data_IF_998002484871
#
_entry.id   IF_998002484871
#
_cell.length_a   1.000
_cell.length_b   1.000
_cell.length_c   1.000
_cell.angle_alpha   90.00
_cell.angle_beta   90.00
_cell.angle_gamma   90.00
#
_symmetry.space_group_name_H-M   'P 1'
#
loop_
_entity.id
_entity.type
_entity.pdbx_description
1 polymer ?
#
# COMPACT_ATOMS: atom_id res chain seq x y z
N UNK A 1 12.73 7.57 -16.35
CA UNK A 1 12.70 7.76 -15.10
C UNK A 1 12.29 7.14 -13.93
N UNK A 2 12.46 6.38 -12.69
CA UNK A 2 11.54 5.83 -11.98
C UNK A 2 10.76 6.85 -11.29
N UNK A 3 9.73 6.71 -11.71
CA UNK A 3 8.47 7.75 -10.69
C UNK A 3 8.50 8.15 -9.41
N UNK A 4 9.04 8.82 -9.22
CA UNK A 4 9.66 8.90 -7.47
C UNK A 4 8.02 9.34 -6.99
N UNK A 5 7.47 8.51 -6.41
CA UNK A 5 6.42 8.90 -6.04
C UNK A 5 6.41 9.48 -4.22
N UNK A 6 6.15 10.67 -4.15
CA UNK A 6 6.13 11.14 -2.61
C UNK A 6 5.39 10.29 -1.70
N UNK A 7 6.09 10.04 -0.58
CA UNK A 7 5.55 9.34 0.68
C UNK A 7 5.12 10.30 1.93
N UNK A 8 5.22 11.68 1.28
CA UNK A 8 4.04 12.62 2.49
C UNK A 8 2.47 12.53 1.64
N UNK A 9 2.07 12.77 2.34
CA UNK A 9 0.12 12.95 2.42
C UNK A 9 0.02 14.29 1.45
N UNK A 10 -0.61 13.69 0.37
CA UNK A 10 -1.17 15.32 -0.52
C UNK A 10 -2.61 15.28 -0.58
N UNK A 11 -2.91 16.24 -1.66
CA UNK A 11 -4.40 16.15 -1.69
C UNK A 11 -4.88 14.82 -2.12
N UNK A 12 -5.96 15.20 -1.85
CA UNK A 12 -6.81 13.55 -2.16
C UNK A 12 -6.82 13.10 -3.61
N UNK A 13 -7.09 13.93 -4.55
CA UNK A 13 -6.91 13.90 -5.95
C UNK A 13 -4.77 13.46 -6.46
N UNK A 14 -4.32 13.90 -5.99
CA UNK A 14 -2.89 13.72 -5.88
C UNK A 14 -2.26 12.61 -5.29
N UNK A 15 -3.18 11.83 -4.40
CA UNK A 15 -2.82 10.16 -3.85
C UNK A 15 -4.11 9.40 -4.46
N UNK A 16 -5.38 9.93 -5.07
CA UNK A 16 -5.64 8.56 -6.06
C UNK A 16 -5.44 9.18 -7.67
N UNK A 17 -4.36 9.94 -7.82
CA UNK A 17 -3.80 9.73 -9.61
C UNK A 17 -2.26 9.18 -9.11
N UNK A 18 -1.52 9.09 -7.91
CA UNK A 18 -0.32 8.32 -7.50
C UNK A 18 -0.71 6.97 -7.81
N UNK A 19 -1.89 6.21 -6.94
CA UNK A 19 -1.88 5.33 -6.27
C UNK A 19 -2.70 4.32 -7.79
N UNK A 20 -3.28 5.42 -8.32
CA UNK A 20 -3.74 4.67 -9.85
C UNK A 20 -2.81 4.45 -11.02
N UNK A 21 -1.61 5.14 -10.65
CA UNK A 21 -0.48 4.64 -11.20
C UNK A 21 0.36 4.02 -10.71
N UNK A 22 0.52 3.61 -9.83
CA UNK A 22 0.96 2.78 -8.92
C UNK A 22 0.37 1.26 -9.69
N UNK A 23 -1.19 0.95 -9.32
CA UNK A 23 -2.17 -0.15 -9.51
C UNK A 23 -1.63 -0.28 -11.07
N UNK A 24 -1.66 0.62 -11.65
CA UNK A 24 -1.17 0.56 -13.44
C UNK A 24 0.24 -0.32 -13.57
N UNK A 25 1.24 0.29 -12.79
CA UNK A 25 2.34 -0.45 -12.99
C UNK A 25 2.80 -2.51 -12.52
N UNK A 26 1.48 -2.24 -11.99
CA UNK A 26 1.78 -3.60 -11.21
C UNK A 26 0.55 -4.32 -11.87
N UNK A 27 -0.56 -3.98 -12.92
CA UNK A 27 -1.88 -4.82 -13.81
C UNK A 27 -1.05 -4.78 -15.47
N UNK A 28 0.18 -3.97 -15.28
CA UNK A 28 0.29 -3.72 -17.42
C UNK A 28 1.86 -4.33 -17.46
N UNK A 29 1.85 -5.47 -18.03
CA UNK A 29 2.92 -6.31 -18.07
C UNK A 29 3.91 -5.13 -19.04
N UNK A 30 3.45 -4.12 -19.41
CA UNK A 30 4.62 -3.24 -20.34
C UNK A 30 5.19 -2.02 -19.60
N UNK A 31 4.93 -2.13 -18.37
CA UNK A 31 4.70 -0.80 -17.23
C UNK A 31 5.95 -1.60 -16.06
N UNK A 32 5.21 -2.76 -16.00
CA UNK A 32 6.08 -3.75 -14.88
C UNK A 32 7.51 -4.31 -15.08
N UNK A 33 8.50 -3.91 -13.88
CA UNK A 33 9.84 -4.00 -13.62
C UNK A 33 10.15 -5.28 -13.76
N UNK A 34 9.35 -6.38 -14.89
CA UNK A 34 9.74 -7.48 -15.04
C UNK A 34 7.61 -8.51 -14.50
N UNK A 35 7.75 -9.64 -15.23
CA UNK A 35 6.74 -10.36 -15.19
C UNK A 35 6.30 -10.99 -14.29
N UNK A 36 7.22 -11.22 -12.88
CA UNK A 36 7.10 -11.77 -11.61
C UNK A 36 6.13 -10.74 -10.91
N UNK A 37 5.77 -9.54 -11.24
CA UNK A 37 5.39 -8.50 -10.28
C UNK A 37 3.95 -7.95 -11.10
N UNK A 38 3.49 -8.58 -12.09
CA UNK A 38 2.30 -8.79 -12.57
C UNK A 38 0.81 -9.38 -11.57
N UNK A 39 0.16 -8.46 -10.83
CA UNK A 39 -0.87 -8.70 -10.67
C UNK A 39 -2.23 -9.80 -11.44
N UNK A 40 -2.68 -11.12 -11.23
CA UNK A 40 -3.32 -11.53 -12.46
C UNK A 40 -4.64 -11.06 -11.97
N UNK A 41 -5.64 -10.86 -13.43
CA UNK A 41 -6.89 -10.38 -13.24
C UNK A 41 -8.03 -11.26 -12.58
N UNK A 42 -7.56 -11.93 -12.50
CA UNK A 42 -8.46 -13.28 -11.50
C UNK A 42 -8.75 -12.39 -10.07
N UNK A 43 -7.51 -12.49 -9.17
CA UNK A 43 -7.42 -11.87 -8.06
C UNK A 43 -7.52 -10.66 -7.52
N UNK A 44 -7.78 -9.51 -9.13
CA UNK A 44 -8.09 -8.45 -8.95
C UNK A 44 -9.67 -8.81 -8.89
N UNK A 45 -10.26 -9.45 -9.75
CA UNK A 45 -11.64 -9.57 -9.47
C UNK A 45 -12.97 -10.40 -7.99
N UNK A 46 -11.82 -10.95 -7.68
CA UNK A 46 -12.32 -11.39 -6.36
C UNK A 46 -11.70 -10.52 -5.36
N UNK A 47 -11.07 -9.42 -5.42
CA UNK A 47 -10.66 -8.49 -4.31
C UNK A 47 -12.14 -7.84 -3.65
N UNK A 48 -11.67 -8.24 -2.65
CA UNK A 48 -12.85 -7.31 -1.33
C UNK A 48 -12.26 -5.51 -0.68
N UNK A 49 -11.19 -5.58 -1.03
CA UNK A 49 -11.07 -3.90 -1.06
C UNK A 49 -8.99 -4.09 -1.58
N UNK A 50 -8.90 -2.49 -1.78
CA UNK A 50 -7.57 -2.96 -2.37
C UNK A 50 -6.91 -1.49 -1.83
N UNK A 51 -6.04 -1.46 -1.28
CA UNK A 51 -4.85 -0.39 -0.43
C UNK A 51 -3.65 -0.26 -1.04
N UNK A 52 -3.49 0.71 -1.59
CA UNK A 52 -2.39 1.49 -2.53
C UNK A 52 -1.26 2.47 -1.52
N UNK A 53 -0.45 1.93 -1.34
CA UNK A 53 0.29 3.15 -1.17
C UNK A 53 2.34 3.48 -0.72
N UNK A 54 2.63 4.23 -0.88
CA UNK A 54 3.90 4.79 -1.10
C UNK A 54 4.50 4.49 0.10
N UNK A 55 5.65 3.87 0.60
CA UNK A 55 6.46 4.06 2.15
C UNK A 55 7.53 4.16 1.83
N UNK A 56 8.35 4.82 2.91
CA UNK A 56 9.49 5.42 2.88
C UNK A 56 10.09 4.66 4.08
N UNK A 57 10.86 4.15 3.89
CA UNK A 57 11.67 3.33 5.07
C UNK A 57 13.44 4.10 4.94
N UNK A 58 13.67 4.31 6.40
CA UNK A 58 15.39 4.97 6.36
C UNK A 58 15.77 4.05 7.73
N UNK A 59 16.88 3.46 7.47
CA UNK A 59 17.60 2.94 8.69
C UNK A 59 19.07 3.01 8.82
N UNK A 60 19.87 2.30 9.86
CA UNK A 60 20.91 2.41 10.26
C UNK A 60 21.29 1.68 11.41
N UNK A 61 20.90 1.96 12.69
CA UNK A 61 20.93 1.19 13.95
C UNK A 61 19.38 0.98 14.43
N UNK A 62 18.23 1.66 13.74
CA UNK A 62 17.03 1.88 13.60
C UNK A 62 16.83 2.15 12.48
N UNK A 63 15.33 1.46 12.42
CA UNK A 63 14.54 1.97 11.16
C UNK A 63 13.46 2.35 11.10
N UNK A 64 13.05 3.76 10.95
CA UNK A 64 11.99 4.34 10.42
C UNK A 64 11.24 4.06 8.97
N UNK A 65 9.88 4.50 9.11
CA UNK A 65 9.10 4.07 8.37
C UNK A 65 7.92 5.06 8.45
N UNK A 66 7.47 5.64 7.25
CA UNK A 66 6.29 6.23 6.57
C UNK A 66 5.90 6.33 5.80
N UNK A 67 4.37 6.55 5.34
CA UNK A 67 3.69 6.43 4.13
C UNK A 67 2.42 6.75 3.65
N UNK A 68 1.67 7.19 2.69
CA UNK A 68 0.46 7.48 2.55
C UNK A 68 0.13 6.83 1.20
N UNK A 69 -1.30 6.61 1.79
CA UNK A 69 -1.99 5.96 0.52
C UNK A 69 -3.66 6.31 0.35
N UNK A 70 -4.14 5.65 -0.37
CA UNK A 70 -5.41 5.56 -0.41
C UNK A 70 -6.16 3.81 -0.29
N UNK A 71 -7.13 3.37 0.45
CA UNK A 71 -7.91 2.04 0.70
C UNK A 71 -9.36 2.69 -0.16
N UNK A 72 -9.69 1.39 -0.97
CA UNK A 72 -11.21 1.82 -1.84
C UNK A 72 -11.80 -0.13 -1.33
N UNK A 73 -13.01 -0.05 -0.75
CA UNK A 73 -13.47 -1.38 -0.59
C UNK A 73 -14.45 -1.66 -1.66
N UNK A 74 -15.09 -2.82 -1.83
CA UNK A 74 -15.83 -3.56 -2.76
C UNK A 74 -17.25 -3.41 -1.56
N UNK A 75 -18.53 -3.05 -1.90
CA UNK A 75 -19.57 -3.08 -0.65
C UNK A 75 -19.70 -4.32 -1.31
N UNK A 76 -21.50 -4.22 -0.57
CA UNK A 76 -22.17 -5.98 -0.96
C UNK A 76 -22.98 -5.38 -1.75
N UNK A 77 -23.40 -4.95 -2.85
CA UNK A 77 -24.06 -4.65 -3.85
C UNK A 77 -23.18 -4.77 -5.08
N UNK A 78 -21.26 -4.93 -5.25
CA UNK A 78 -20.56 -5.12 -5.58
C UNK A 78 -20.24 -3.90 -6.09
N UNK A 79 -20.26 -2.53 -5.97
CA UNK A 79 -19.54 -1.27 -6.31
C UNK A 79 -18.52 -1.14 -5.80
N UNK A 80 -18.01 -0.12 -5.83
CA UNK A 80 -16.58 0.01 -5.22
C UNK A 80 -16.86 1.52 -4.27
N UNK A 81 -16.16 1.62 -3.27
CA UNK A 81 -16.44 2.71 -2.70
C UNK A 81 -15.74 4.12 -2.62
N UNK A 82 -15.56 4.88 -2.30
CA UNK A 82 -15.02 6.65 -2.69
C UNK A 82 -13.83 6.24 -2.05
N UNK A 83 -12.62 6.67 -2.47
CA UNK A 83 -11.27 6.65 -2.08
C UNK A 83 -11.63 7.15 -0.49
N UNK A 84 -10.84 6.26 0.77
CA UNK A 84 -9.84 6.79 1.69
C UNK A 84 -8.66 6.58 1.98
N UNK A 85 -8.22 7.95 2.74
CA UNK A 85 -6.86 8.26 2.90
C UNK A 85 -6.22 7.17 3.74
N UNK A 86 -5.24 6.85 4.13
CA UNK A 86 -4.54 5.60 4.99
C UNK A 86 -3.39 6.54 4.96
N UNK A 87 -2.54 6.16 5.84
CA UNK A 87 -1.08 6.09 6.29
C UNK A 87 -0.65 5.46 7.22
N UNK A 88 0.67 4.93 7.00
CA UNK A 88 1.70 4.03 8.13
C UNK A 88 2.33 4.77 8.97
N UNK A 89 3.19 4.85 9.90
CA UNK A 89 3.94 5.11 10.64
C UNK A 89 4.53 4.13 11.42
N UNK A 90 5.82 3.97 11.40
CA UNK A 90 6.29 2.67 12.34
C UNK A 90 7.85 2.93 12.59
N UNK A 91 8.32 1.89 13.82
CA UNK A 91 9.57 1.90 13.86
C UNK A 91 10.53 0.60 14.37
N UNK A 92 11.28 0.12 14.41
CA UNK A 92 12.26 -1.01 14.88
C UNK A 92 13.42 -0.84 15.06
N UNK A 93 13.58 -1.70 15.58
CA UNK A 93 15.42 -1.51 15.71
C UNK A 93 15.52 -3.29 14.50
N UNK A 94 17.19 -2.54 14.13
CA UNK A 94 17.69 -3.55 13.09
C UNK A 94 18.73 -2.91 11.98
N UNK A 95 19.73 -3.81 11.78
CA UNK A 95 20.63 -2.88 10.67
C UNK A 95 20.43 -3.00 9.35
N UNK A 96 19.53 -2.32 8.81
CA UNK A 96 19.44 -1.72 7.77
C UNK A 96 20.10 -0.49 7.51
N UNK A 97 21.28 -0.81 6.36
CA UNK A 97 21.76 0.64 5.78
C UNK A 97 21.46 1.12 5.10
N UNK A 98 20.54 2.48 4.91
CA UNK A 98 20.19 3.47 4.21
C UNK A 98 18.67 3.94 3.89
N UNK A 99 18.45 3.94 2.70
CA UNK A 99 16.99 4.57 2.38
C UNK A 99 16.24 3.63 1.27
N UNK A 100 14.85 3.36 1.13
CA UNK A 100 14.12 2.65 0.55
C UNK A 100 12.79 3.05 0.45
N UNK A 101 12.52 3.34 -0.80
CA UNK A 101 10.95 4.30 -1.35
C UNK A 101 10.18 2.67 -2.15
N UNK A 102 9.28 2.58 -1.12
CA UNK A 102 8.56 1.22 -1.97
C UNK A 102 7.27 1.60 -2.29
N UNK A 103 6.49 1.09 -3.45
CA UNK A 103 5.35 1.55 -3.59
C UNK A 103 4.49 -0.05 -3.17
N UNK A 104 3.24 -0.41 -2.58
CA UNK A 104 2.67 -1.19 -2.29
C UNK A 104 1.27 -1.58 -2.75
N UNK A 105 0.54 -2.76 -3.20
CA UNK A 105 -0.46 -2.71 -4.11
C UNK A 105 -0.88 -4.05 -2.28
N UNK A 106 -1.71 -3.82 -1.74
CA UNK A 106 -2.22 -4.81 -0.45
C UNK A 106 -3.94 -5.30 -1.50
N UNK A 107 -3.87 -6.74 -1.49
CA UNK A 107 -5.24 -6.78 -2.14
C UNK A 107 -5.89 -7.40 -0.81
N UNK A 108 -6.85 -7.21 -0.35
CA UNK A 108 -7.65 -7.24 0.96
C UNK A 108 -9.15 -8.30 0.12
N UNK A 109 -9.02 -9.75 0.57
CA UNK A 109 -9.90 -10.52 -0.04
C UNK A 109 -11.19 -10.50 1.08
N UNK A 110 -11.20 -10.51 2.24
CA UNK A 110 -12.16 -10.67 3.25
C UNK A 110 -12.46 -9.30 3.29
N UNK A 111 -14.02 -8.71 3.83
CA UNK A 111 -14.63 -7.43 4.48
C UNK A 111 -14.07 -7.37 5.90
N UNK A 112 -13.31 -8.37 6.59
CA UNK A 112 -12.74 -8.06 7.75
C UNK A 112 -11.23 -7.67 7.72
N UNK A 113 -10.51 -8.11 6.43
CA UNK A 113 -9.04 -7.24 6.35
C UNK A 113 -9.42 -5.95 5.50
N UNK A 114 -10.32 -5.73 5.09
CA UNK A 114 -10.85 -4.16 4.46
C UNK A 114 -10.89 -3.38 5.75
N UNK A 115 -11.59 -3.55 7.03
CA UNK A 115 -12.12 -3.05 8.12
C UNK A 115 -10.73 -3.01 9.22
N UNK A 116 -10.15 -3.59 9.31
CA UNK A 116 -8.87 -3.76 10.05
C UNK A 116 -8.00 -2.69 9.63
N UNK A 117 -7.92 -3.09 7.71
CA UNK A 117 -6.66 -2.05 7.65
C UNK A 117 -7.21 -0.57 7.52
N UNK A 118 -8.54 -0.32 7.40
CA UNK A 118 -9.53 1.00 7.49
C UNK A 118 -9.15 1.74 9.03
N UNK A 119 -9.41 0.97 9.46
CA UNK A 119 -10.21 1.18 10.95
C UNK A 119 -9.09 2.39 12.19
N UNK A 120 -7.68 1.58 12.16
CA UNK A 120 -6.59 2.20 13.12
C UNK A 120 -5.40 1.83 12.64
N UNK A 121 -4.00 1.83 11.99
CA UNK A 121 -2.86 1.74 12.28
C UNK A 121 -2.53 0.61 12.60
N UNK A 122 -2.14 -0.41 11.39
CA UNK A 122 -1.26 -1.35 11.76
C UNK A 122 0.16 -1.16 11.99
N UNK A 123 0.35 -1.21 13.38
CA UNK A 123 1.31 -1.23 14.08
C UNK A 123 2.08 -2.30 13.82
N UNK A 124 3.09 -1.89 13.07
CA UNK A 124 4.07 -2.99 12.72
C UNK A 124 5.45 -2.94 13.87
N UNK A 125 5.27 -3.50 14.91
CA UNK A 125 6.69 -3.07 15.59
C UNK A 125 7.39 -4.45 15.22
N UNK A 126 8.78 -3.82 15.03
CA UNK A 126 9.89 -4.67 13.70
C UNK A 126 10.29 -6.12 14.02
N UNK A 127 10.08 -6.89 13.22
CA UNK A 127 10.55 -8.46 13.14
C UNK A 127 9.75 -9.06 12.30
N UNK A 128 8.83 -8.91 11.58
CA UNK A 128 7.98 -10.26 10.94
C UNK A 128 6.62 -10.68 11.78
N UNK A 129 6.11 -9.36 12.57
CA UNK A 129 5.46 -9.82 13.39
C UNK A 129 4.35 -8.48 12.84
N UNK A 130 3.03 -9.03 12.37
CA UNK A 130 1.74 -8.18 12.30
C UNK A 130 0.85 -8.66 13.32
N UNK A 131 0.82 -7.88 13.85
CA UNK A 131 -0.85 -7.85 14.74
C UNK A 131 -1.82 -7.19 13.77
N UNK A 132 -2.56 -7.95 13.74
CA UNK A 132 -4.01 -7.63 13.12
C UNK A 132 -5.00 -7.85 14.27
N UNK A 133 -5.53 -6.95 15.37
CA UNK A 133 -6.56 -6.98 15.88
C UNK A 133 -7.78 -6.03 15.62
#
# INVERSE_FOLDING_TARGET
MPLINNPLPSSMKSECKKTGKILASFIDPRQSFGPDKIIPPQILANAKGLAIMTVFKAGFLGSGRFGSGVIVARLADGSWSAPSAIGTVGGGFGGQIGFELTDFVFILNDAAAVRTFAQAGSITLGGNVSIAA
#
